data_IF_000333332568
#
_entry.id   IF_000333332568
#
_cell.length_a   1.000
_cell.length_b   1.000
_cell.length_c   1.000
_cell.angle_alpha   90.00
_cell.angle_beta   90.00
_cell.angle_gamma   90.00
#
_symmetry.space_group_name_H-M   'P 1'
#
loop_
_entity.id
_entity.type
_entity.pdbx_description
1 polymer ?
#
# COMPACT_ATOMS: atom_id res chain seq x y z
N UNK A 1 3.05 -17.93 23.08
CA UNK A 1 3.66 -18.46 22.03
C UNK A 1 2.79 -18.76 20.83
N UNK A 2 2.57 -18.11 19.93
CA UNK A 2 1.69 -18.60 18.81
C UNK A 2 2.40 -19.97 18.37
N UNK A 3 0.99 -21.28 17.75
CA UNK A 3 1.79 -22.49 17.34
C UNK A 3 1.50 -21.85 15.75
N UNK A 4 2.65 -21.98 14.78
CA UNK A 4 2.95 -21.92 13.88
C UNK A 4 1.97 -23.34 12.83
N UNK A 5 0.71 -23.40 11.83
CA UNK A 5 0.57 -24.30 11.47
C UNK A 5 0.71 -24.31 9.95
N UNK A 6 0.97 -25.17 9.17
CA UNK A 6 0.62 -25.11 7.76
C UNK A 6 -0.54 -24.78 6.96
N UNK A 7 -0.68 -23.62 6.47
CA UNK A 7 -2.42 -22.86 5.98
C UNK A 7 -2.25 -23.87 4.94
N UNK A 8 -2.07 -24.60 4.58
CA UNK A 8 -3.02 -25.69 3.47
C UNK A 8 -2.20 -25.28 2.38
N UNK A 9 -2.98 -25.68 0.89
CA UNK A 9 -2.86 -25.24 -0.42
C UNK A 9 -3.67 -24.33 -0.75
N UNK A 10 -3.16 -23.20 -1.44
CA UNK A 10 -3.43 -22.15 -2.50
C UNK A 10 -3.55 -22.35 -4.01
N UNK A 11 -4.28 -21.00 -4.00
CA UNK A 11 -4.63 -21.11 -5.59
C UNK A 11 -4.43 -19.98 -5.74
N UNK A 12 -3.66 -18.95 -6.74
CA UNK A 12 -3.78 -18.01 -7.37
C UNK A 12 -3.57 -17.70 -8.91
N UNK A 13 -4.48 -17.01 -9.36
CA UNK A 13 -4.67 -16.62 -10.48
C UNK A 13 -4.37 -15.01 -10.52
N UNK A 14 -3.51 -14.88 -12.01
CA UNK A 14 -3.54 -12.78 -12.21
C UNK A 14 -3.50 -12.55 -12.74
N UNK A 15 -3.33 -11.39 -13.00
CA UNK A 15 -2.50 -10.49 -14.32
C UNK A 15 -1.88 -9.40 -13.62
N UNK A 16 -0.81 -9.25 -13.90
CA UNK A 16 0.06 -7.80 -13.70
C UNK A 16 0.56 -7.07 -15.05
N UNK A 17 0.21 -5.81 -14.95
CA UNK A 17 0.21 -5.03 -15.78
C UNK A 17 1.76 -4.23 -15.31
N UNK A 18 2.57 -3.93 -16.34
CA UNK A 18 3.77 -2.59 -16.10
C UNK A 18 3.35 -2.08 -17.15
N UNK A 19 3.22 -0.73 -17.10
CA UNK A 19 3.51 0.34 -18.50
C UNK A 19 4.31 1.24 -17.36
N UNK A 20 5.12 1.82 -18.68
CA UNK A 20 6.24 2.81 -18.57
C UNK A 20 6.06 3.98 -20.11
N UNK A 21 5.83 5.45 -19.66
CA UNK A 21 5.49 5.87 -21.39
C UNK A 21 6.58 7.51 -20.45
N UNK A 22 7.36 7.64 -21.51
CA UNK A 22 7.80 9.02 -21.73
C UNK A 22 7.85 10.09 -22.63
N UNK A 23 7.33 10.96 -22.00
CA UNK A 23 6.60 11.97 -22.85
C UNK A 23 7.68 12.63 -23.66
N UNK A 24 8.83 13.20 -22.76
CA UNK A 24 9.81 14.14 -23.14
C UNK A 24 10.99 12.97 -22.59
N UNK A 25 12.28 13.63 -22.58
CA UNK A 25 13.56 13.30 -22.14
C UNK A 25 13.64 13.55 -20.62
N UNK A 26 13.07 14.35 -20.36
CA UNK A 26 12.55 14.77 -18.98
C UNK A 26 11.66 14.25 -17.86
N UNK A 27 10.43 13.77 -18.39
CA UNK A 27 8.67 13.77 -18.29
C UNK A 27 8.46 12.41 -18.65
N UNK A 28 8.55 11.76 -17.52
CA UNK A 28 7.98 10.26 -17.69
C UNK A 28 7.04 9.95 -16.53
N UNK A 29 5.58 8.98 -16.63
CA UNK A 29 5.44 8.09 -16.30
C UNK A 29 5.39 6.32 -16.19
N UNK A 30 4.98 6.21 -14.87
CA UNK A 30 4.96 4.78 -14.98
C UNK A 30 3.67 4.31 -14.08
N UNK A 31 3.15 3.16 -14.16
CA UNK A 31 2.17 2.55 -13.32
C UNK A 31 2.09 0.64 -13.41
N UNK A 32 2.24 0.51 -12.38
CA UNK A 32 2.26 -1.35 -12.06
C UNK A 32 0.60 -1.68 -11.47
N UNK A 33 -0.10 -2.26 -12.08
CA UNK A 33 -1.07 -2.64 -11.22
C UNK A 33 -1.25 -4.23 -11.12
N UNK A 34 -1.70 -4.85 -10.49
CA UNK A 34 -2.06 -6.25 -10.07
C UNK A 34 -3.34 -6.49 -10.30
N UNK A 35 -3.86 -7.32 -10.59
CA UNK A 35 -4.90 -8.01 -10.18
C UNK A 35 -5.45 -9.54 -10.01
N UNK A 36 -5.24 -9.69 -8.82
CA UNK A 36 -5.22 -11.11 -8.59
C UNK A 36 -6.56 -11.62 -7.61
N UNK A 37 -6.68 -13.44 -8.16
CA UNK A 37 -7.79 -14.05 -7.44
C UNK A 37 -6.89 -15.38 -6.42
N UNK A 38 -7.05 -14.76 -5.20
CA UNK A 38 -6.09 -15.54 -4.31
C UNK A 38 -7.11 -16.89 -3.68
N UNK A 39 -7.03 -17.71 -3.72
CA UNK A 39 -8.53 -18.66 -2.77
C UNK A 39 -7.27 -20.02 -2.08
N UNK A 40 -8.05 -20.75 -1.00
CA UNK A 40 -7.71 -21.23 -0.35
C UNK A 40 -8.28 -22.82 -0.57
N UNK A 41 -7.10 -23.74 -1.32
CA UNK A 41 -8.17 -25.22 -1.83
C UNK A 41 -8.35 -26.18 -0.26
N UNK A 42 -9.56 -26.72 -0.84
CA UNK A 42 -10.22 -27.85 0.33
C UNK A 42 -11.23 -27.39 1.27
N UNK A 43 -11.00 -25.92 0.93
CA UNK A 43 -12.65 -25.48 1.79
C UNK A 43 -13.68 -25.13 1.21
N UNK A 44 -14.74 -24.71 1.82
CA UNK A 44 -16.18 -24.69 1.39
C UNK A 44 -16.41 -23.40 0.80
N UNK A 45 -16.83 -23.26 -0.37
CA UNK A 45 -16.75 -21.90 -1.18
C UNK A 45 -17.24 -20.61 -0.29
N UNK A 46 -17.12 -19.36 0.48
CA UNK A 46 -17.24 -18.09 1.03
C UNK A 46 -16.26 -18.35 2.36
N UNK A 47 -15.50 -20.00 2.78
CA UNK A 47 -14.84 -19.82 3.59
C UNK A 47 -13.35 -20.07 3.20
N UNK A 48 -13.18 -19.64 2.00
CA UNK A 48 -11.65 -20.03 0.96
C UNK A 48 -10.93 -18.87 0.60
N UNK A 49 -11.19 -17.69 1.49
CA UNK A 49 -10.49 -16.53 1.21
C UNK A 49 -9.07 -16.51 1.95
N UNK A 50 -8.27 -15.97 1.69
CA UNK A 50 -6.67 -16.31 2.13
C UNK A 50 -6.56 -14.84 2.60
N UNK A 51 -6.35 -14.36 4.05
CA UNK A 51 -6.67 -13.41 5.15
C UNK A 51 -5.63 -12.48 4.09
N UNK A 52 -5.98 -11.26 4.47
CA UNK A 52 -4.76 -10.24 4.20
C UNK A 52 -4.31 -10.19 2.54
N UNK A 53 -5.31 -11.15 1.59
CA UNK A 53 -4.41 -10.85 0.38
C UNK A 53 -5.26 -9.80 -0.65
N UNK A 54 -4.77 -9.13 -1.25
CA UNK A 54 -5.48 -8.16 -1.62
C UNK A 54 -6.33 -8.95 -3.32
N UNK A 55 -7.09 -8.06 -3.82
CA UNK A 55 -7.88 -9.00 -4.96
C UNK A 55 -7.29 -7.52 -6.17
N UNK A 56 -6.95 -6.43 -5.83
CA UNK A 56 -6.40 -5.40 -6.47
C UNK A 56 -4.74 -4.55 -5.55
N UNK A 57 -4.03 -4.79 -6.55
CA UNK A 57 -2.86 -3.34 -5.96
C UNK A 57 -2.76 -2.58 -7.47
N UNK A 58 -2.56 -1.14 -6.92
CA UNK A 58 -1.84 -0.32 -8.08
C UNK A 58 -0.57 0.53 -7.28
N UNK A 59 0.40 0.76 -8.21
CA UNK A 59 1.47 1.87 -7.98
C UNK A 59 1.61 2.47 -9.22
N UNK A 60 2.16 3.83 -9.29
CA UNK A 60 2.38 4.52 -10.07
C UNK A 60 2.98 5.84 -9.92
N UNK A 61 2.57 7.14 -10.85
CA UNK A 61 3.26 7.81 -10.88
C UNK A 61 3.54 8.92 -12.03
N UNK A 62 3.84 10.16 -11.92
CA UNK A 62 4.18 11.02 -12.71
C UNK A 62 5.53 11.68 -12.36
N UNK A 63 7.09 11.64 -13.47
CA UNK A 63 7.90 12.21 -12.72
C UNK A 63 9.01 13.34 -13.71
N UNK A 64 9.12 14.31 -13.05
CA UNK A 64 9.74 15.53 -13.79
C UNK A 64 11.28 15.27 -13.49
N UNK A 65 12.31 14.86 -14.45
CA UNK A 65 13.76 14.31 -14.18
C UNK A 65 14.62 15.30 -14.75
N UNK A 66 15.47 16.11 -14.39
CA UNK A 66 16.86 16.90 -14.69
C UNK A 66 18.17 17.08 -13.71
N UNK A 67 19.21 16.80 -14.13
CA UNK A 67 20.40 16.96 -13.76
C UNK A 67 20.96 17.78 -12.96
N UNK A 68 20.00 19.15 -13.40
CA UNK A 68 20.05 20.71 -12.48
C UNK A 68 19.60 21.00 -13.02
N UNK A 69 18.42 21.91 -11.59
CA UNK A 69 17.42 22.75 -11.83
C UNK A 69 16.21 21.97 -11.19
N UNK A 70 15.36 22.36 -11.35
CA UNK A 70 14.13 21.92 -10.84
C UNK A 70 13.57 20.01 -11.31
N UNK A 71 13.48 19.47 -10.18
CA UNK A 71 13.08 17.94 -10.44
C UNK A 71 12.06 17.32 -9.82
N UNK A 72 11.45 16.57 -9.63
CA UNK A 72 10.04 16.09 -8.78
C UNK A 72 8.88 15.16 -9.43
N UNK A 73 8.32 14.88 -8.33
CA UNK A 73 6.93 13.94 -9.35
C UNK A 73 5.65 13.54 -8.47
N UNK A 74 4.54 13.38 -8.69
CA UNK A 74 3.31 12.63 -7.94
C UNK A 74 3.49 11.34 -8.20
N UNK A 75 3.30 10.70 -6.88
CA UNK A 75 3.28 8.94 -6.80
C UNK A 75 2.41 8.36 -5.96
N UNK A 76 1.39 7.84 -6.05
CA UNK A 76 0.53 6.96 -5.79
C UNK A 76 0.52 5.44 -5.25
N UNK A 77 -0.24 4.94 -4.21
CA UNK A 77 -0.24 4.09 -3.90
C UNK A 77 -1.95 3.53 -3.85
N UNK A 78 -2.43 2.23 -4.13
CA UNK A 78 -3.74 1.89 -3.99
C UNK A 78 -3.64 0.39 -3.43
N UNK A 79 -4.20 -0.07 -2.43
CA UNK A 79 -4.76 -1.34 -2.21
C UNK A 79 -6.28 -1.26 -2.54
N UNK A 80 -6.53 -2.33 -3.09
CA UNK A 80 -8.48 -2.59 -2.48
C UNK A 80 -8.25 -3.57 -1.00
N UNK A 81 -9.52 -3.43 -0.64
CA UNK A 81 -9.96 -3.88 0.59
C UNK A 81 -9.92 -5.23 0.11
N UNK A 82 -9.74 -6.25 1.55
CA UNK A 82 -9.28 -7.31 1.49
C UNK A 82 -10.09 -8.08 2.35
N UNK A 83 -10.57 -9.77 2.34
CA UNK A 83 -10.69 -10.17 3.62
C UNK A 83 -9.34 -10.15 4.77
N UNK A 84 -9.59 -10.14 5.91
CA UNK A 84 -8.74 -10.13 7.44
C UNK A 84 -8.81 -11.68 7.49
N UNK A 85 -9.84 -12.22 7.44
CA UNK A 85 -10.04 -13.28 7.71
C UNK A 85 -10.80 -14.36 6.75
N UNK A 86 -10.63 -15.82 7.22
CA UNK A 86 -11.18 -16.54 5.62
C UNK A 86 -12.91 -16.44 5.34
N UNK A 87 -13.27 -16.37 5.99
CA UNK A 87 -14.90 -15.95 5.82
C UNK A 87 -15.48 -14.71 5.31
N UNK A 88 -14.50 -13.61 5.13
CA UNK A 88 -14.68 -12.65 4.92
C UNK A 88 -15.76 -11.76 5.71
N UNK A 89 -16.00 -11.80 7.09
CA UNK A 89 -16.63 -11.32 7.95
C UNK A 89 -15.58 -9.81 8.07
N UNK A 90 -14.43 -10.05 8.82
CA UNK A 90 -13.74 -8.89 8.76
C UNK A 90 -13.14 -8.51 7.77
N UNK A 91 -13.08 -7.35 7.28
CA UNK A 91 -12.43 -6.26 6.27
C UNK A 91 -11.08 -5.75 6.77
N UNK A 92 -9.87 -5.87 5.83
CA UNK A 92 -9.15 -4.77 5.88
C UNK A 92 -9.32 -3.91 4.81
N UNK A 93 -9.76 -2.56 5.80
CA UNK A 93 -9.82 -1.84 4.36
C UNK A 93 -8.74 -1.22 3.30
N UNK A 94 -8.95 -1.20 2.33
CA UNK A 94 -8.06 -0.54 1.42
C UNK A 94 -7.88 1.05 1.61
N UNK A 95 -7.02 1.32 0.41
CA UNK A 95 -6.68 2.91 1.14
C UNK A 95 -5.78 3.63 -1.16
N UNK A 96 -6.05 4.58 -1.05
CA UNK A 96 -5.26 5.51 -2.68
C UNK A 96 -5.01 6.69 -1.46
N UNK A 97 -3.45 6.07 -1.36
CA UNK A 97 -2.85 7.40 -1.17
C UNK A 97 -1.84 8.31 -2.67
N UNK A 98 -1.69 9.38 -2.04
CA UNK A 98 -0.89 10.64 -3.28
C UNK A 98 0.07 11.66 -2.15
N UNK A 99 1.46 11.25 -3.44
CA UNK A 99 2.67 11.70 -2.39
C UNK A 99 3.36 12.78 -3.66
N UNK A 100 3.50 13.73 -3.26
CA UNK A 100 4.07 14.81 -3.89
C UNK A 100 5.63 15.28 -3.54
N UNK A 101 6.76 15.18 -4.93
CA UNK A 101 7.80 15.74 -4.25
C UNK A 101 8.50 16.90 -4.94
N UNK A 102 9.11 17.85 -4.87
CA UNK A 102 9.92 18.91 -5.31
C UNK A 102 11.19 18.95 -5.30
N UNK A 103 12.44 19.15 -6.16
CA UNK A 103 13.39 18.90 -5.81
C UNK A 103 14.39 20.35 -6.46
N UNK A 104 15.24 21.22 -5.74
CA UNK A 104 15.69 22.22 -6.93
C UNK A 104 17.63 21.47 -6.80
N UNK A 105 18.24 21.32 -7.46
CA UNK A 105 19.10 20.63 -7.83
C UNK A 105 20.52 21.63 -8.33
N UNK A 106 21.97 22.00 -7.45
CA UNK A 106 22.47 23.00 -8.08
C UNK A 106 24.11 21.65 -7.76
N UNK A 107 24.76 22.40 -8.60
CA UNK A 107 26.18 21.53 -8.44
C UNK A 107 27.04 20.56 -6.83
N UNK A 108 26.43 21.55 -6.02
CA UNK A 108 26.97 21.79 -4.74
C UNK A 108 25.89 21.86 -3.61
N UNK A 109 24.67 22.09 -3.86
CA UNK A 109 22.93 21.40 -3.13
C UNK A 109 22.17 21.22 -3.76
N UNK A 110 21.29 20.34 -2.51
CA UNK A 110 19.52 20.58 -3.54
C UNK A 110 18.70 20.75 -2.17
N UNK A 111 17.72 21.29 -2.46
CA UNK A 111 16.71 22.00 -1.89
C UNK A 111 15.19 21.11 -1.92
N UNK A 112 14.83 20.37 -0.96
CA UNK A 112 13.79 19.67 -1.54
C UNK A 112 12.74 19.70 -0.58
N UNK A 113 11.09 19.38 -1.12
CA UNK A 113 10.15 19.61 -0.37
C UNK A 113 9.21 18.63 -0.66
N UNK A 114 8.83 17.75 0.44
CA UNK A 114 7.87 16.63 0.03
C UNK A 114 6.51 16.44 0.73
N UNK A 115 5.66 16.24 0.10
CA UNK A 115 4.15 15.92 0.91
C UNK A 115 3.68 14.61 0.85
N UNK A 116 3.64 14.07 2.21
CA UNK A 116 3.06 12.52 1.87
C UNK A 116 2.06 13.02 2.33
N UNK A 117 0.89 11.91 1.77
CA UNK A 117 -0.74 11.79 2.21
C UNK A 117 -1.36 13.03 1.88
N UNK A 118 -1.41 13.67 0.27
CA UNK A 118 -1.72 15.22 0.35
C UNK A 118 -3.36 15.23 0.71
N UNK A 119 -4.26 14.46 0.64
CA UNK A 119 -5.47 14.60 0.72
C UNK A 119 -5.68 14.04 2.36
N UNK A 120 -4.80 13.84 2.86
CA UNK A 120 -5.12 13.74 4.55
C UNK A 120 -5.93 12.47 4.55
N UNK A 121 -5.95 11.33 3.74
CA UNK A 121 -6.53 10.26 3.74
C UNK A 121 -6.57 9.70 5.58
N UNK A 122 -7.49 9.22 5.84
CA UNK A 122 -7.39 8.27 7.21
C UNK A 122 -6.91 6.78 6.52
N UNK A 123 -5.86 6.17 6.64
CA UNK A 123 -5.53 4.77 6.22
C UNK A 123 -4.93 4.14 7.86
N UNK A 124 -5.03 2.76 7.13
CA UNK A 124 -4.25 1.68 8.31
C UNK A 124 -3.11 1.01 7.54
N UNK A 125 -2.44 1.34 8.24
CA UNK A 125 -0.48 0.54 7.73
C UNK A 125 -0.93 -0.77 7.61
N UNK A 126 -0.64 -1.13 8.57
CA UNK A 126 -1.06 -2.53 9.20
C UNK A 126 -2.62 -3.11 9.32
N UNK A 127 -3.54 -4.01 9.41
CA UNK A 127 -4.07 -4.73 9.70
C UNK A 127 -4.62 -5.90 9.53
N UNK A 128 -4.71 -6.80 10.65
CA UNK A 128 -4.75 -8.04 11.35
C UNK A 128 -6.16 -8.87 11.71
N UNK A 129 -6.64 -9.65 11.26
CA UNK A 129 -8.09 -10.02 12.36
C UNK A 129 -7.60 -10.88 13.16
N UNK A 130 -7.77 -10.69 14.73
CA UNK A 130 -7.72 -11.51 15.77
C UNK A 130 -8.63 -12.19 16.43
N UNK A 131 -8.35 -13.29 17.09
CA UNK A 131 -9.68 -13.71 17.68
C UNK A 131 -9.29 -12.93 19.34
N UNK A 132 -10.12 -12.39 20.28
CA UNK A 132 -10.11 -11.87 21.84
C UNK A 132 -11.06 -11.48 22.57
N UNK A 133 -10.56 -12.18 23.75
CA UNK A 133 -11.94 -12.25 24.65
C UNK A 133 -11.26 -11.18 26.13
N UNK A 134 -12.10 -10.51 26.04
CA UNK A 134 -12.44 -9.47 27.32
C UNK A 134 -12.81 -10.06 28.78
N UNK A 135 -12.49 -9.79 29.98
CA UNK A 135 -12.78 -9.95 30.98
C UNK A 135 -14.30 -9.96 31.71
N UNK A 136 -15.07 -9.40 30.63
CA UNK A 136 -16.35 -9.47 31.04
C UNK A 136 -17.42 -10.00 29.50
N UNK A 137 -16.42 -10.44 28.64
CA UNK A 137 -16.87 -11.18 27.30
C UNK A 137 -17.77 -12.40 27.75
N UNK A 138 -18.52 -13.25 27.30
CA UNK A 138 -18.77 -14.62 27.00
C UNK A 138 -18.19 -15.70 26.31
N UNK A 139 -18.07 -14.87 25.18
CA UNK A 139 -17.44 -15.49 24.11
C UNK A 139 -16.27 -14.95 23.49
N UNK A 140 -15.14 -15.53 23.12
CA UNK A 140 -14.07 -14.84 22.21
C UNK A 140 -14.63 -13.90 20.66
N UNK A 141 -14.26 -12.80 20.32
CA UNK A 141 -14.74 -12.42 19.22
C UNK A 141 -13.78 -11.64 18.36
N UNK A 142 -13.80 -12.13 17.17
CA UNK A 142 -12.81 -11.87 16.16
C UNK A 142 -12.69 -9.96 15.78
N UNK A 143 -11.79 -9.65 16.09
CA UNK A 143 -11.66 -7.65 15.94
C UNK A 143 -10.83 -7.64 15.03
N UNK A 144 -10.71 -6.76 14.35
CA UNK A 144 -9.68 -5.94 13.72
C UNK A 144 -8.90 -4.91 14.47
N UNK A 145 -7.66 -5.65 14.60
CA UNK A 145 -6.82 -4.73 14.88
C UNK A 145 -5.47 -3.53 13.91
N UNK A 146 -5.34 -2.85 13.78
CA UNK A 146 -4.22 -2.33 13.32
C UNK A 146 -3.58 -0.86 13.31
N UNK A 147 -2.81 -0.55 12.62
CA UNK A 147 -1.15 0.50 13.28
C UNK A 147 -2.04 2.11 12.36
N UNK A 148 -2.59 2.72 12.91
CA UNK A 148 -2.93 4.08 11.85
C UNK A 148 -1.71 4.57 11.14
N UNK A 149 -2.16 4.34 9.52
CA UNK A 149 -0.59 5.40 9.16
C UNK A 149 -1.09 6.68 9.06
N UNK A 150 0.50 7.00 8.61
CA UNK A 150 1.17 8.55 8.50
C UNK A 150 -0.37 9.61 7.94
N UNK A 151 -0.68 10.49 8.44
CA UNK A 151 -1.38 11.65 8.18
C UNK A 151 -0.78 12.61 7.19
N UNK A 152 -1.31 13.52 6.75
CA UNK A 152 -0.42 14.17 5.77
C UNK A 152 0.89 15.28 6.32
N UNK A 153 1.77 14.78 5.95
CA UNK A 153 3.21 14.77 6.72
C UNK A 153 4.27 15.65 5.36
N UNK A 154 4.98 16.75 5.90
CA UNK A 154 5.46 17.45 4.82
C UNK A 154 6.46 17.32 5.40
N UNK A 155 7.85 17.24 4.67
CA UNK A 155 9.73 16.95 4.78
C UNK A 155 10.35 18.50 3.85
N UNK A 156 11.12 19.00 4.39
CA UNK A 156 12.08 19.97 4.07
C UNK A 156 13.72 18.47 4.05
N UNK A 157 14.25 19.10 2.57
CA UNK A 157 15.47 18.20 2.70
C UNK A 157 16.50 19.66 2.07
N UNK A 158 17.44 19.44 2.87
CA UNK A 158 18.82 19.95 2.12
C UNK A 158 20.05 19.21 2.33
N UNK A 159 20.50 19.50 1.18
CA UNK A 159 21.86 18.34 0.85
C UNK A 159 23.01 19.13 0.46
N UNK A 160 23.99 18.91 1.06
CA UNK A 160 25.05 19.85 0.42
C UNK A 160 26.33 18.86 -0.01
N UNK A 161 26.93 19.24 -1.27
CA UNK A 161 27.79 18.17 -1.80
C UNK A 161 29.27 18.53 -1.99
N UNK A 162 30.20 18.17 -1.39
CA UNK A 162 31.42 18.70 -1.40
C UNK A 162 32.50 18.36 -2.32
#
# INVERSE_FOLDING_TARGET
AGIVEPSGKTKREGIDIVARYQFTNNLFANANINFTKPRARGKAKGQDYIPLAPTATSIGGIFYKKQTGFNGGINYRYIKSRPANEDYSVVAKGYFLMDASVNYTKPKYEIGFAVENIFNIDWNEAQFATESRLANEPNAVTELNYTPGTPIFAKLKLAVFF
#
